data_IF_280389997811
#
_entry.id   IF_280389997811
#
_cell.length_a   1.000
_cell.length_b   1.000
_cell.length_c   1.000
_cell.angle_alpha   90.00
_cell.angle_beta   90.00
_cell.angle_gamma   90.00
#
_symmetry.space_group_name_H-M   'P 1'
#
loop_
_entity.id
_entity.type
_entity.pdbx_description
1 polymer ?
#
# COMPACT_ATOMS: atom_id res chain seq x y z
N UNK A 1 14.51 -7.60 -4.16
CA UNK A 1 14.41 -7.08 -5.17
C UNK A 1 13.18 -6.11 -5.44
N UNK A 2 13.13 -4.81 -5.23
CA UNK A 2 12.31 -3.25 -5.30
C UNK A 2 11.70 -3.98 -6.14
N UNK A 3 10.35 -4.22 -6.43
CA UNK A 3 9.35 -4.18 -7.44
C UNK A 3 9.09 -2.47 -7.91
N UNK A 4 9.11 -2.57 -9.49
CA UNK A 4 8.63 -1.21 -10.37
C UNK A 4 7.77 -0.84 -9.93
N UNK A 5 7.74 0.92 -9.87
CA UNK A 5 6.53 2.04 -9.55
C UNK A 5 5.40 1.36 -10.62
N UNK A 6 4.40 1.16 -9.49
CA UNK A 6 3.28 0.55 -10.77
C UNK A 6 1.96 1.72 -10.69
N UNK A 7 2.83 3.12 -10.46
CA UNK A 7 1.83 4.28 -10.57
C UNK A 7 2.95 5.48 -11.48
N UNK A 8 2.59 6.27 -12.71
CA UNK A 8 3.36 6.96 -13.40
C UNK A 8 3.59 8.30 -12.14
N UNK A 9 3.27 8.15 -10.95
CA UNK A 9 3.10 9.17 -10.07
C UNK A 9 3.99 8.73 -8.95
N UNK A 10 4.86 9.78 -8.44
CA UNK A 10 6.27 9.71 -7.73
C UNK A 10 5.28 8.98 -5.81
N UNK A 11 5.84 7.74 -5.77
CA UNK A 11 5.59 7.30 -4.75
C UNK A 11 5.82 8.13 -3.28
N UNK A 12 4.05 7.85 -2.68
CA UNK A 12 3.34 8.37 -1.59
C UNK A 12 3.75 7.58 -0.34
N UNK A 13 5.05 7.45 0.14
CA UNK A 13 5.19 6.84 1.32
C UNK A 13 4.11 7.35 2.67
N UNK A 14 3.28 6.64 3.11
CA UNK A 14 2.59 6.83 4.69
C UNK A 14 3.32 5.67 5.59
N UNK A 15 3.04 6.30 6.82
CA UNK A 15 3.57 4.91 7.95
C UNK A 15 2.22 4.39 8.05
N UNK A 16 1.73 3.06 8.92
CA UNK A 16 0.31 2.65 9.27
C UNK A 16 -0.55 3.43 9.61
N UNK A 17 -0.88 4.11 10.66
CA UNK A 17 -1.67 4.63 11.15
C UNK A 17 -1.77 5.97 10.08
N UNK A 18 -0.97 7.07 9.43
CA UNK A 18 -1.21 8.36 8.50
C UNK A 18 -2.35 7.28 7.08
N UNK A 19 -1.92 5.86 6.98
CA UNK A 19 -2.72 5.14 5.62
C UNK A 19 -4.05 4.79 6.46
N UNK A 20 -4.08 4.44 7.35
CA UNK A 20 -5.92 4.31 8.32
C UNK A 20 -6.35 5.75 8.19
N UNK A 21 -5.67 6.18 8.59
CA UNK A 21 -6.28 7.90 8.90
C UNK A 21 -6.84 8.68 7.50
N UNK A 22 -6.12 8.05 6.63
CA UNK A 22 -6.14 8.85 4.85
C UNK A 22 -7.29 7.90 4.41
N UNK A 23 -7.27 7.19 4.28
CA UNK A 23 -8.19 5.75 3.70
C UNK A 23 -9.73 5.56 4.68
N UNK A 24 -9.71 6.40 5.49
CA UNK A 24 -10.43 6.35 6.66
C UNK A 24 -11.15 4.72 7.36
N UNK A 25 -9.82 3.81 7.08
CA UNK A 25 -10.08 2.70 7.01
C UNK A 25 -9.18 1.38 8.51
N UNK A 26 -9.63 0.20 8.86
CA UNK A 26 -9.22 0.02 9.97
C UNK A 26 -7.76 -0.64 9.70
N UNK A 27 -7.01 -0.91 11.32
CA UNK A 27 -5.61 -1.57 10.95
C UNK A 27 -5.38 -2.99 10.59
N UNK A 28 -6.52 -3.47 10.98
CA UNK A 28 -6.44 -4.75 10.27
C UNK A 28 -6.81 -4.91 9.05
N UNK A 29 -7.65 -4.21 8.41
CA UNK A 29 -8.12 -4.47 7.01
C UNK A 29 -7.00 -3.86 6.04
N UNK A 30 -6.05 -2.92 6.72
CA UNK A 30 -4.58 -2.78 5.84
C UNK A 30 -3.72 -3.91 5.90
N UNK A 31 -3.46 -4.42 7.50
CA UNK A 31 -2.54 -5.55 7.84
C UNK A 31 -2.90 -6.44 6.94
N UNK A 32 -4.29 -7.02 6.48
CA UNK A 32 -5.01 -8.50 5.71
C UNK A 32 -4.72 -8.16 4.18
N UNK A 33 -4.63 -6.55 3.67
CA UNK A 33 -4.46 -6.41 2.57
C UNK A 33 -1.93 -6.16 2.20
N UNK A 34 -1.36 -6.06 3.22
CA UNK A 34 -0.37 -6.37 3.32
C UNK A 34 -0.05 -8.38 2.83
N UNK A 35 -0.68 -8.84 4.00
CA UNK A 35 -0.66 -10.53 4.10
C UNK A 35 -1.23 -10.56 3.22
N UNK A 36 -2.24 -10.39 2.34
CA UNK A 36 -2.72 -11.02 1.07
C UNK A 36 -1.89 -10.24 -0.45
N UNK A 37 -0.68 -9.60 0.07
CA UNK A 37 -0.01 -8.98 -1.01
C UNK A 37 -0.33 -7.88 -2.22
N UNK A 38 -1.37 -7.43 -1.51
CA UNK A 38 -2.30 -6.27 -2.39
C UNK A 38 -1.74 -4.85 -2.29
N UNK A 39 -1.07 -4.92 -0.81
CA UNK A 39 -0.15 -3.52 -0.65
C UNK A 39 1.04 -3.78 -0.74
N UNK A 40 2.15 -2.94 -0.96
CA UNK A 40 3.17 -3.43 -0.66
C UNK A 40 3.50 -3.26 0.67
N UNK A 41 4.69 -4.12 1.59
CA UNK A 41 5.06 -3.30 3.04
C UNK A 41 6.43 -2.80 2.34
N UNK A 42 6.69 -1.55 2.80
CA UNK A 42 8.08 -0.95 2.34
C UNK A 42 8.14 -1.09 4.32
N UNK A 43 10.11 -0.91 4.61
CA UNK A 43 10.53 -1.52 5.54
C UNK A 43 11.48 0.07 5.58
N UNK A 44 11.39 1.13 6.77
CA UNK A 44 12.05 2.08 7.20
C UNK A 44 12.76 2.13 8.30
N UNK A 45 14.10 1.52 8.81
CA UNK A 45 14.45 1.13 9.78
C UNK A 45 12.79 0.11 10.91
N UNK A 46 12.93 0.50 11.60
CA UNK A 46 11.75 -0.01 12.29
C UNK A 46 10.37 0.17 12.22
N UNK A 47 10.32 1.14 11.21
CA UNK A 47 9.07 1.47 10.61
C UNK A 47 8.23 0.70 9.51
N UNK A 48 6.99 0.72 9.59
CA UNK A 48 6.51 -0.18 7.91
C UNK A 48 5.61 1.10 7.38
N UNK A 49 6.07 1.21 6.37
CA UNK A 49 5.45 2.37 5.10
C UNK A 49 4.76 1.53 4.23
N UNK A 50 3.95 2.33 3.94
CA UNK A 50 3.05 1.43 2.70
C UNK A 50 2.87 2.82 1.25
N UNK A 51 2.62 2.47 0.58
CA UNK A 51 2.58 3.57 -0.77
C UNK A 51 0.99 4.04 -0.75
N UNK A 52 0.40 5.80 -0.24
CA UNK A 52 -0.95 5.80 -0.90
C UNK A 52 -1.12 5.49 -2.37
N UNK A 53 -0.20 5.67 -3.03
CA UNK A 53 -0.94 5.38 -4.64
C UNK A 53 -1.42 3.78 -4.61
N UNK A 54 -0.82 3.07 -4.09
CA UNK A 54 -1.32 1.69 -4.13
C UNK A 54 -2.46 1.33 -3.82
N UNK A 55 -2.70 2.11 -2.11
CA UNK A 55 -3.79 2.67 -1.60
C UNK A 55 -5.57 2.77 -2.66
N UNK A 56 -4.94 4.43 -3.07
CA UNK A 56 -5.81 5.19 -4.37
C UNK A 56 -6.20 3.78 -5.57
N UNK A 57 -5.22 2.82 -5.42
CA UNK A 57 -5.43 1.87 -6.73
C UNK A 57 -6.65 1.03 -5.77
N UNK A 58 -6.46 0.49 -5.43
CA UNK A 58 -7.21 -0.38 -4.16
C UNK A 58 -8.58 -0.13 -3.98
N UNK A 59 -8.30 1.63 -3.73
CA UNK A 59 -9.71 1.83 -3.37
C UNK A 59 -10.84 2.41 -4.97
N UNK A 60 -9.43 2.52 -6.06
CA UNK A 60 -10.45 2.61 -7.34
C UNK A 60 -11.08 1.03 -7.94
N UNK A 61 -10.77 0.30 -6.97
CA UNK A 61 -10.68 -1.16 -7.21
C UNK A 61 -10.04 -1.83 -8.64
N UNK A 62 -8.99 -0.72 -9.44
CA UNK A 62 -8.03 -1.22 -10.02
C UNK A 62 -7.25 -2.50 -9.30
N UNK A 63 -7.37 -3.90 -9.68
CA UNK A 63 -6.99 -4.75 -9.13
C UNK A 63 -4.99 -4.48 -9.44
N UNK A 64 -4.06 -5.13 -8.62
CA UNK A 64 -2.69 -4.78 -9.17
C UNK A 64 -3.03 -6.27 -10.17
N UNK A 65 -2.34 -5.74 -11.55
CA UNK A 65 -2.15 -6.84 -12.79
C UNK A 65 -1.40 -7.86 -11.61
N UNK A 66 -1.99 -8.95 -11.46
CA UNK A 66 -1.39 -10.38 -11.12
C UNK A 66 -0.98 -10.87 -12.40
N UNK A 67 0.20 -10.99 -12.56
CA UNK A 67 0.73 -12.23 -13.69
C UNK A 67 0.50 -13.03 -13.54
N UNK A 68 0.40 -14.06 -14.20
CA UNK A 68 -0.07 -15.79 -13.96
C UNK A 68 1.48 -16.07 -13.83
#
# INVERSE_FOLDING_TARGET
MARAPRSSQPPRYATLPEAIEYCRSSRSSLERRLAEGRLTRYKNGYRVLVDLNEIDALLRGERPFMAP
#
